data_IF_011814707880
#
_entry.id   IF_011814707880
#
_cell.length_a   1.000
_cell.length_b   1.000
_cell.length_c   1.000
_cell.angle_alpha   90.00
_cell.angle_beta   90.00
_cell.angle_gamma   90.00
#
_symmetry.space_group_name_H-M   'P 1'
#
loop_
_entity.id
_entity.type
_entity.pdbx_description
1 polymer ?
#
# COMPACT_ATOMS: atom_id res chain seq x y z
N UNK A 1 8.15 -22.44 7.96
CA UNK A 1 7.91 -22.27 7.11
C UNK A 1 6.58 -22.65 6.79
N UNK A 2 5.98 -21.30 6.58
CA UNK A 2 4.43 -20.96 6.19
C UNK A 2 3.85 -21.85 5.17
N UNK A 3 2.95 -22.76 5.54
CA UNK A 3 2.45 -24.10 4.06
C UNK A 3 1.80 -22.97 2.62
N UNK A 4 1.89 -21.53 2.69
CA UNK A 4 1.26 -20.98 1.58
C UNK A 4 2.37 -20.57 0.76
N UNK A 5 3.54 -20.50 0.74
CA UNK A 5 5.05 -20.60 0.02
C UNK A 5 4.66 -21.37 -1.61
N UNK A 6 4.24 -22.81 -1.25
CA UNK A 6 3.79 -23.05 -2.95
C UNK A 6 2.71 -22.98 -3.71
N UNK A 7 2.13 -22.33 -2.84
CA UNK A 7 0.50 -22.40 -3.76
C UNK A 7 0.54 -21.00 -4.03
N UNK A 8 1.56 -19.40 -3.54
CA UNK A 8 1.69 -18.32 -3.76
C UNK A 8 2.90 -18.86 -4.98
N UNK A 9 3.28 -19.44 -5.25
CA UNK A 9 4.27 -19.76 -6.35
C UNK A 9 3.57 -20.40 -7.58
N UNK A 10 2.76 -21.14 -7.32
CA UNK A 10 1.98 -21.99 -8.21
C UNK A 10 0.76 -20.84 -9.05
N UNK A 11 0.47 -19.88 -8.42
CA UNK A 11 -0.19 -18.64 -8.59
C UNK A 11 0.49 -17.75 -10.23
N UNK A 12 1.83 -16.92 -9.37
CA UNK A 12 2.26 -16.77 -10.71
C UNK A 12 3.03 -17.65 -11.92
N UNK A 13 3.29 -18.58 -11.14
CA UNK A 13 3.86 -19.68 -12.17
C UNK A 13 3.15 -19.98 -13.12
N UNK A 14 1.87 -20.44 -12.85
CA UNK A 14 0.55 -20.81 -13.86
C UNK A 14 0.60 -19.05 -14.81
N UNK A 15 0.50 -18.12 -14.18
CA UNK A 15 0.45 -17.05 -15.15
C UNK A 15 1.74 -16.83 -16.23
N UNK A 16 2.47 -17.46 -15.70
CA UNK A 16 3.96 -16.78 -16.91
C UNK A 16 4.39 -15.77 -16.63
N UNK A 17 4.36 -15.68 -14.91
CA UNK A 17 5.11 -14.38 -14.31
C UNK A 17 6.14 -14.24 -13.93
N UNK A 18 7.31 -13.79 -14.13
CA UNK A 18 8.66 -13.94 -13.47
C UNK A 18 8.51 -13.72 -11.47
N UNK A 19 7.41 -13.61 -10.74
CA UNK A 19 7.56 -13.45 -9.30
C UNK A 19 6.14 -12.54 -9.37
N UNK A 20 5.88 -11.78 -8.00
CA UNK A 20 4.92 -10.65 -7.89
C UNK A 20 5.65 -9.38 -7.83
N UNK A 21 4.86 -8.24 -7.83
CA UNK A 21 5.50 -6.72 -7.38
C UNK A 21 4.02 -6.65 -6.48
N UNK A 22 4.20 -6.69 -4.93
CA UNK A 22 3.57 -6.15 -3.88
C UNK A 22 3.45 -5.23 -3.38
N UNK A 23 3.05 -3.98 -3.62
CA UNK A 23 3.30 -2.42 -3.27
C UNK A 23 2.25 -2.17 -1.90
N UNK A 24 2.18 -2.94 -1.11
CA UNK A 24 1.95 -2.86 -0.05
C UNK A 24 2.55 -3.74 1.16
N UNK A 25 2.93 -3.40 1.70
CA UNK A 25 4.27 -4.46 2.94
C UNK A 25 4.07 -3.44 3.77
N UNK A 26 4.56 -4.19 5.32
CA UNK A 26 5.27 -3.25 6.27
C UNK A 26 6.16 -3.84 6.81
N UNK A 27 7.30 -3.06 6.33
CA UNK A 27 8.08 -3.00 7.93
C UNK A 27 8.79 -2.14 8.23
N UNK A 28 8.71 -2.39 9.89
CA UNK A 28 9.16 -1.23 10.57
C UNK A 28 9.69 -1.50 12.11
N UNK A 29 10.76 -0.21 12.16
CA UNK A 29 11.52 -0.76 13.64
C UNK A 29 10.78 -1.82 14.78
N UNK A 30 11.59 -2.83 15.43
CA UNK A 30 11.07 -3.63 15.97
C UNK A 30 9.92 -3.16 17.30
N UNK A 31 10.37 -1.73 17.28
CA UNK A 31 9.48 -1.45 18.54
C UNK A 31 8.31 -0.63 18.36
N UNK A 32 7.97 -0.41 17.35
CA UNK A 32 6.97 0.31 16.60
C UNK A 32 6.00 -0.94 15.93
N UNK A 33 6.84 -2.05 15.34
CA UNK A 33 6.21 -3.25 14.80
C UNK A 33 5.35 -3.80 15.89
N UNK A 34 6.33 -4.00 17.33
CA UNK A 34 5.39 -4.62 18.46
C UNK A 34 3.77 -4.03 19.44
N UNK A 35 4.49 -2.27 19.06
CA UNK A 35 3.07 -1.41 18.74
C UNK A 35 2.04 -1.76 17.69
N UNK A 36 2.39 -1.80 16.69
CA UNK A 36 1.50 -2.06 15.85
C UNK A 36 0.65 -3.66 15.86
N UNK A 37 1.91 -4.66 16.45
CA UNK A 37 0.70 -6.16 16.83
C UNK A 37 -0.45 -5.41 18.26
N UNK A 38 0.16 -5.24 18.92
CA UNK A 38 -0.78 -4.54 20.05
C UNK A 38 -1.91 -4.20 20.24
N UNK A 39 -2.15 -3.35 18.58
CA UNK A 39 -3.15 -2.73 18.35
C UNK A 39 -4.59 -3.26 17.59
N UNK A 40 -3.52 -3.57 16.65
CA UNK A 40 -4.56 -5.52 16.01
C UNK A 40 -4.85 -6.43 17.35
N UNK A 41 -4.05 -7.16 17.73
CA UNK A 41 -4.42 -8.25 19.17
C UNK A 41 -5.77 -7.66 19.99
N UNK A 42 -6.20 -6.01 19.86
CA UNK A 42 -7.03 -5.22 20.78
C UNK A 42 -8.12 -4.66 19.77
N UNK A 43 -7.60 -5.42 18.44
CA UNK A 43 -8.81 -4.65 17.26
C UNK A 43 -10.53 -5.21 17.38
N UNK A 44 -10.23 -6.64 18.01
CA UNK A 44 -11.52 -7.26 17.53
C UNK A 44 -13.29 -6.44 18.36
N UNK A 45 -13.05 -6.06 19.69
CA UNK A 45 -14.30 -4.91 20.06
C UNK A 45 -14.37 -3.78 18.66
N UNK A 46 -13.31 -3.62 18.15
CA UNK A 46 -13.69 -2.11 17.47
C UNK A 46 -14.31 -2.41 16.20
N UNK A 47 -13.95 -3.93 16.03
CA UNK A 47 -14.14 -4.34 14.62
C UNK A 47 -15.02 -5.31 14.21
N UNK A 48 -15.33 -5.81 15.50
CA UNK A 48 -16.28 -7.02 15.40
C UNK A 48 -15.98 -8.42 15.06
N UNK A 49 -14.90 -8.24 14.73
CA UNK A 49 -14.11 -9.90 14.41
C UNK A 49 -12.89 -9.58 15.37
N UNK A 50 -11.40 -10.92 15.69
CA UNK A 50 -10.61 -11.20 15.69
C UNK A 50 -9.71 -10.57 14.94
N UNK A 51 -8.49 -10.47 14.83
CA UNK A 51 -7.52 -10.22 14.13
C UNK A 51 -6.41 -10.83 14.11
N UNK A 52 -6.17 -12.26 13.56
CA UNK A 52 -5.25 -12.91 14.52
C UNK A 52 -4.05 -12.80 13.26
N UNK A 53 -2.81 -12.25 13.14
CA UNK A 53 -1.78 -11.72 12.62
C UNK A 53 -0.95 -12.85 12.22
N UNK A 54 -0.97 -13.27 11.17
CA UNK A 54 -0.38 -14.62 11.00
C UNK A 54 0.84 -14.99 10.86
N UNK A 55 1.79 -13.24 10.37
CA UNK A 55 2.81 -13.36 9.95
C UNK A 55 3.91 -12.33 10.72
N UNK A 56 4.52 -13.09 12.55
CA UNK A 56 4.95 -12.51 13.31
C UNK A 56 6.38 -13.00 13.70
N UNK A 57 7.08 -13.21 12.58
CA UNK A 57 8.19 -13.43 12.54
C UNK A 57 9.22 -12.25 12.48
N UNK A 58 10.27 -13.12 12.83
CA UNK A 58 11.17 -11.81 12.27
C UNK A 58 11.54 -10.75 11.30
N UNK A 59 12.34 -9.87 11.16
CA UNK A 59 12.23 -8.79 9.97
C UNK A 59 12.87 -9.69 9.06
N UNK A 60 14.21 -10.59 9.38
CA UNK A 60 14.88 -11.39 8.52
C UNK A 60 14.04 -12.65 7.83
N UNK A 61 13.18 -13.38 8.85
CA UNK A 61 12.31 -14.41 8.49
C UNK A 61 11.52 -14.19 7.46
N UNK A 62 10.96 -12.65 7.83
CA UNK A 62 9.52 -12.32 6.56
C UNK A 62 10.02 -11.81 5.48
N UNK A 63 11.37 -11.49 5.28
CA UNK A 63 12.10 -11.18 4.20
C UNK A 63 12.42 -12.34 3.23
N UNK A 64 12.51 -13.60 3.98
CA UNK A 64 12.88 -14.56 3.27
C UNK A 64 11.72 -15.53 2.96
N UNK A 65 10.79 -15.53 3.69
CA UNK A 65 9.39 -15.83 3.37
C UNK A 65 8.61 -14.85 1.91
N UNK A 66 9.22 -13.20 1.72
CA UNK A 66 8.97 -13.11 0.72
C UNK A 66 9.60 -13.44 -0.27
N UNK A 67 11.10 -13.50 -0.21
CA UNK A 67 11.80 -14.30 -1.05
C UNK A 67 11.30 -15.56 -1.71
N UNK A 68 10.66 -16.35 -1.01
CA UNK A 68 10.46 -18.06 -0.97
C UNK A 68 9.26 -18.14 -1.59
N UNK A 69 8.16 -16.91 -1.36
CA UNK A 69 7.29 -16.83 -2.39
C UNK A 69 6.80 -16.49 -3.35
N UNK A 70 8.01 -15.81 -3.53
CA UNK A 70 8.38 -15.44 -5.04
C UNK A 70 8.16 -13.28 -5.25
N UNK A 71 7.99 -12.84 -4.39
CA UNK A 71 7.63 -11.54 -4.65
C UNK A 71 9.62 -10.59 -4.69
N UNK A 72 9.10 -10.08 -5.92
CA UNK A 72 10.56 -9.69 -6.16
C UNK A 72 10.70 -8.28 -5.90
N UNK A 73 9.78 -7.66 -5.80
CA UNK A 73 9.59 -6.12 -5.25
C UNK A 73 8.87 -5.84 -4.46
N UNK A 74 8.68 -5.12 -2.85
CA UNK A 74 8.31 -4.48 -2.39
C UNK A 74 8.37 -3.80 -0.99
N UNK A 75 7.75 -3.17 -0.73
CA UNK A 75 8.20 -1.63 -0.15
C UNK A 75 7.87 -2.07 1.63
N UNK A 76 8.69 -0.61 2.34
CA UNK A 76 8.36 -1.45 4.04
C UNK A 76 7.52 0.02 4.35
N UNK A 77 6.93 0.76 3.64
CA UNK A 77 5.59 1.72 3.85
C UNK A 77 5.49 2.22 5.43
N UNK A 78 6.78 2.83 5.67
CA UNK A 78 6.63 3.12 7.19
C UNK A 78 5.82 4.83 7.24
N UNK A 79 4.58 4.96 7.84
CA UNK A 79 3.94 5.64 8.70
C UNK A 79 4.12 6.74 9.22
N UNK A 80 4.36 7.74 9.55
CA UNK A 80 4.23 8.93 11.15
C UNK A 80 3.01 8.58 11.65
N UNK A 81 2.71 8.47 12.84
CA UNK A 81 1.33 8.46 13.63
C UNK A 81 1.63 10.06 14.94
N UNK A 82 2.86 10.69 14.27
CA UNK A 82 2.74 12.34 15.38
C UNK A 82 4.15 12.88 15.07
N UNK A 83 4.10 13.97 15.41
CA UNK A 83 5.50 15.09 14.59
C UNK A 83 6.32 14.81 15.14
N UNK A 84 7.23 14.91 14.77
CA UNK A 84 9.22 14.39 14.87
C UNK A 84 9.10 12.93 14.37
N UNK A 85 8.13 12.26 13.96
CA UNK A 85 8.52 10.70 14.15
C UNK A 85 8.85 9.84 12.70
N UNK A 86 8.54 10.90 11.69
CA UNK A 86 9.04 10.77 10.50
C UNK A 86 10.52 10.25 10.20
N UNK A 87 11.54 11.44 10.40
CA UNK A 87 13.16 11.55 10.32
C UNK A 87 13.24 10.11 10.44
N UNK A 88 12.77 9.41 12.39
CA UNK A 88 13.45 8.40 12.75
C UNK A 88 13.00 7.03 11.50
N UNK A 89 11.83 7.26 11.49
CA UNK A 89 11.39 6.13 10.42
C UNK A 89 11.78 5.74 9.07
N UNK A 90 12.42 7.27 8.61
CA UNK A 90 13.34 7.47 7.36
C UNK A 90 14.26 6.72 7.26
N UNK A 91 14.62 7.24 8.33
CA UNK A 91 16.28 6.69 8.73
C UNK A 91 16.46 5.17 8.85
N UNK A 92 16.02 4.25 9.27
CA UNK A 92 15.56 2.83 9.15
C UNK A 92 15.34 2.43 8.01
N UNK A 93 14.48 2.95 7.79
CA UNK A 93 13.78 2.56 6.48
C UNK A 93 14.96 2.50 5.42
N UNK A 94 15.78 4.17 5.17
CA UNK A 94 17.19 3.21 4.34
C UNK A 94 18.24 2.46 4.65
N UNK A 95 18.31 2.20 5.94
CA UNK A 95 18.86 1.34 6.18
C UNK A 95 18.42 -0.16 6.16
N UNK A 96 17.04 -0.46 5.86
CA UNK A 96 16.57 -1.72 5.35
C UNK A 96 16.61 -2.20 4.02
N UNK A 97 16.65 -0.88 3.23
CA UNK A 97 16.71 -0.24 1.73
C UNK A 97 18.53 -1.19 1.52
N UNK A 98 19.50 -0.96 2.58
CA UNK A 98 20.82 -1.28 2.14
C UNK A 98 20.79 -2.67 2.53
N UNK A 99 20.50 -2.75 3.68
CA UNK A 99 20.40 -4.58 3.98
C UNK A 99 19.46 -5.28 3.21
N UNK A 100 18.05 -5.09 2.22
CA UNK A 100 17.34 -5.48 1.58
C UNK A 100 17.00 -4.98 0.28
N UNK A 101 18.43 -5.23 -1.03
CA UNK A 101 18.32 -4.01 -1.83
C UNK A 101 17.31 -4.57 -3.12
N UNK A 102 16.30 -5.66 -2.87
CA UNK A 102 15.14 -5.68 -3.85
C UNK A 102 13.86 -5.19 -3.27
N UNK A 103 13.41 -4.27 -1.91
CA UNK A 103 13.09 -3.35 -1.45
C UNK A 103 13.13 -2.39 -2.23
N UNK A 104 11.60 -1.78 -1.53
CA UNK A 104 11.35 -0.25 -2.38
C UNK A 104 11.91 0.44 -1.31
N UNK A 105 13.07 1.95 -1.49
CA UNK A 105 13.28 2.35 -0.62
C UNK A 105 12.03 3.06 -0.40
N UNK A 106 11.50 3.20 0.73
CA UNK A 106 10.40 3.93 1.17
C UNK A 106 10.83 5.17 2.46
N UNK A 107 9.81 6.12 2.28
CA UNK A 107 9.83 6.86 2.99
C UNK A 107 8.09 7.68 3.71
N UNK A 108 7.89 8.16 4.97
CA UNK A 108 6.72 8.95 5.30
C UNK A 108 7.20 10.64 5.60
N UNK A 109 6.04 11.09 5.99
CA UNK A 109 5.80 12.42 6.85
C UNK A 109 4.45 12.58 6.91
N UNK A 110 4.95 13.70 8.31
CA UNK A 110 3.56 14.19 9.05
C UNK A 110 3.81 15.65 8.85
N UNK A 111 2.36 16.29 8.40
CA UNK A 111 2.13 17.60 8.75
C UNK A 111 2.91 18.48 9.99
N UNK A 112 4.33 18.90 9.45
CA UNK A 112 4.63 19.66 10.20
C UNK A 112 5.52 20.72 9.15
N UNK A 113 6.28 21.56 10.35
CA UNK A 113 6.88 22.89 9.15
C UNK A 113 8.00 22.14 8.76
N UNK A 114 8.96 21.32 9.12
CA UNK A 114 10.14 21.07 8.22
C UNK A 114 9.68 19.71 7.22
N UNK A 115 8.61 19.65 6.98
CA UNK A 115 8.06 18.24 5.75
C UNK A 115 9.06 18.85 4.63
N UNK A 116 8.65 19.82 4.44
CA UNK A 116 8.88 20.08 2.58
C UNK A 116 10.96 19.99 3.01
N UNK A 117 11.46 20.42 3.88
CA UNK A 117 12.85 20.37 3.83
C UNK A 117 13.08 18.92 3.84
N UNK A 118 12.64 18.01 5.06
CA UNK A 118 13.21 16.66 4.65
C UNK A 118 12.60 15.60 3.92
N UNK A 119 11.57 16.24 3.09
CA UNK A 119 11.28 15.64 1.76
C UNK A 119 11.90 15.89 0.74
N UNK A 120 12.38 16.93 0.62
CA UNK A 120 13.16 17.54 -0.85
C UNK A 120 14.69 16.21 -0.62
N UNK A 121 15.05 16.53 0.45
CA UNK A 121 16.08 15.76 0.69
C UNK A 121 16.45 14.10 0.05
N UNK A 122 14.60 13.49 0.36
CA UNK A 122 14.79 12.31 0.34
C UNK A 122 14.17 12.36 -0.98
N UNK A 123 13.36 12.76 -1.96
CA UNK A 123 13.60 12.57 -3.48
C UNK A 123 14.73 13.36 -4.03
N UNK A 124 15.75 13.96 -3.86
CA UNK A 124 17.01 14.08 -4.38
C UNK A 124 18.08 13.07 -3.76
N UNK A 125 17.43 12.28 -3.19
CA UNK A 125 18.64 10.82 -2.59
C UNK A 125 17.80 10.07 -3.52
N UNK A 126 16.71 9.64 -4.11
CA UNK A 126 16.13 8.85 -4.85
C UNK A 126 15.49 7.74 -3.98
N UNK A 127 14.16 8.34 -3.14
CA UNK A 127 13.59 7.41 -2.66
C UNK A 127 12.57 7.25 -3.39
N UNK A 128 12.16 5.88 -3.80
CA UNK A 128 11.47 5.24 -4.91
C UNK A 128 9.65 5.11 -4.43
N UNK A 129 9.09 5.54 -3.20
CA UNK A 129 7.79 5.18 -3.06
C UNK A 129 7.52 6.02 -1.63
N UNK A 130 6.66 7.20 -1.14
CA UNK A 130 6.37 7.48 0.22
C UNK A 130 4.98 6.52 0.75
N UNK A 131 4.66 7.00 1.77
CA UNK A 131 3.79 6.51 2.23
C UNK A 131 2.91 7.37 3.54
N UNK A 132 1.61 7.52 3.43
CA UNK A 132 0.88 8.29 4.57
C UNK A 132 -0.16 7.50 5.07
N UNK A 133 -0.96 7.59 6.70
CA UNK A 133 -1.63 6.90 6.85
C UNK A 133 -2.52 8.06 7.46
N UNK A 134 -4.01 9.02 6.93
CA UNK A 134 -4.39 9.28 8.11
C UNK A 134 -5.11 9.47 8.89
N UNK A 135 -5.46 8.27 8.84
CA UNK A 135 -6.18 7.34 10.03
C UNK A 135 -5.74 7.63 11.56
N UNK A 136 -4.10 6.88 10.94
CA UNK A 136 -3.15 6.46 12.22
C UNK A 136 -2.64 7.95 12.63
N UNK A 137 -2.12 8.68 11.79
CA UNK A 137 -1.83 10.33 11.71
C UNK A 137 -2.66 10.97 12.21
N UNK A 138 -3.93 10.99 12.30
CA UNK A 138 -4.84 11.83 12.54
C UNK A 138 -4.86 13.22 12.01
N UNK A 139 -4.27 13.32 10.62
CA UNK A 139 -4.22 14.73 9.83
C UNK A 139 -4.91 14.49 8.66
N UNK A 140 -5.30 15.72 8.55
CA UNK A 140 -6.07 15.91 6.98
C UNK A 140 -4.76 16.14 5.86
N UNK A 141 -5.47 15.33 4.60
CA UNK A 141 -4.41 14.93 3.72
C UNK A 141 -4.18 16.51 2.68
N UNK A 142 -5.00 17.59 3.00
CA UNK A 142 -5.00 18.89 2.43
C UNK A 142 -4.76 19.85 3.36
N UNK A 143 -4.12 19.39 3.92
CA UNK A 143 -3.22 20.28 5.50
C UNK A 143 -2.87 21.50 4.64
N UNK A 144 -2.48 22.35 4.82
CA UNK A 144 -1.61 23.36 4.38
C UNK A 144 -0.36 23.41 4.50
N UNK A 145 0.20 22.74 5.70
CA UNK A 145 1.61 22.58 5.91
C UNK A 145 1.83 21.08 4.99
N UNK A 146 1.22 20.38 4.40
CA UNK A 146 1.91 19.84 2.98
C UNK A 146 1.45 20.28 1.78
N UNK A 147 1.12 21.06 1.53
CA UNK A 147 1.05 21.79 0.21
C UNK A 147 2.99 21.64 -0.60
N UNK A 148 3.56 22.08 -0.43
CA UNK A 148 5.10 22.08 -0.65
C UNK A 148 5.28 20.92 -1.00
N UNK A 149 4.69 19.50 -0.01
CA UNK A 149 5.16 18.26 -0.19
C UNK A 149 4.59 17.73 -1.38
N UNK A 150 3.00 17.87 -1.25
CA UNK A 150 3.04 17.57 -2.75
C UNK A 150 2.94 18.25 -3.88
N UNK A 151 3.52 19.54 -4.00
CA UNK A 151 4.42 19.96 -4.87
C UNK A 151 5.54 19.36 -5.53
N UNK A 152 6.40 19.05 -3.98
CA UNK A 152 7.75 18.50 -4.66
C UNK A 152 7.61 17.35 -5.21
N UNK A 153 6.42 16.16 -4.26
CA UNK A 153 5.92 14.92 -4.84
C UNK A 153 5.50 15.07 -6.47
N UNK A 154 5.00 15.68 -6.49
CA UNK A 154 4.05 15.46 -8.15
C UNK A 154 5.08 16.55 -9.14
N UNK A 155 5.98 17.08 -8.49
CA UNK A 155 7.47 17.66 -9.85
C UNK A 155 7.92 16.13 -10.02
N UNK A 156 8.61 15.25 -9.25
CA UNK A 156 9.31 14.54 -9.08
C UNK A 156 9.03 13.12 -9.69
N UNK A 157 7.60 13.04 -9.50
CA UNK A 157 6.43 12.00 -10.03
C UNK A 157 7.19 10.97 -9.34
N UNK A 158 7.51 10.89 -8.42
CA UNK A 158 7.71 9.96 -6.99
C UNK A 158 6.32 9.25 -6.74
N UNK A 159 5.90 7.84 -6.17
CA UNK A 159 4.91 7.70 -6.60
C UNK A 159 4.68 7.62 -4.25
N UNK A 160 2.91 7.76 -4.18
CA UNK A 160 2.73 7.95 -2.90
C UNK A 160 1.55 6.74 -2.15
N UNK A 161 2.14 5.88 -1.72
CA UNK A 161 0.51 4.99 -1.32
C UNK A 161 -0.05 6.14 -0.15
N UNK A 162 -1.28 5.93 -0.26
CA UNK A 162 -2.36 6.98 0.68
C UNK A 162 -3.33 5.71 1.58
N UNK A 163 -3.32 5.66 2.69
CA UNK A 163 -4.70 5.52 3.44
C UNK A 163 -5.31 6.30 3.68
N UNK A 164 -6.38 6.51 2.91
CA UNK A 164 -7.29 7.86 2.49
C UNK A 164 -8.74 7.35 2.74
N UNK A 165 -8.91 6.18 2.90
CA UNK A 165 -10.69 4.72 3.25
C UNK A 165 -10.45 4.87 4.69
N UNK A 166 -11.65 4.69 5.24
CA UNK A 166 -11.82 4.35 6.44
C UNK A 166 -11.95 3.04 7.04
N UNK A 167 -11.56 2.14 6.33
CA UNK A 167 -11.77 1.16 6.78
C UNK A 167 -10.49 0.63 7.48
N UNK A 168 -10.61 -0.10 8.22
CA UNK A 168 -11.66 -0.81 8.84
C UNK A 168 -12.77 0.07 10.03
N UNK A 169 -11.83 1.13 10.10
CA UNK A 169 -12.81 1.95 11.30
C UNK A 169 -12.01 3.60 10.83
N UNK A 170 -13.46 4.14 10.35
CA UNK A 170 -12.63 5.33 9.72
C UNK A 170 -12.84 6.48 10.94
N UNK A 171 -11.97 7.52 10.67
CA UNK A 171 -12.91 8.50 11.71
C UNK A 171 -12.89 10.32 10.92
N UNK A 172 -12.50 11.22 11.45
CA UNK A 172 -12.95 12.43 10.96
C UNK A 172 -11.64 12.96 9.69
N UNK A 173 -10.61 12.19 9.61
CA UNK A 173 -9.44 12.09 8.74
C UNK A 173 -9.61 11.37 7.45
N UNK A 174 -10.69 10.47 7.45
CA UNK A 174 -10.38 9.66 6.19
C UNK A 174 -11.39 10.14 5.13
N UNK A 175 -11.98 9.18 3.86
CA UNK A 175 -12.60 9.97 2.88
C UNK A 175 -12.19 10.56 2.40
N UNK A 176 -12.90 10.53 0.57
CA UNK A 176 -12.41 10.63 -0.83
C UNK A 176 -12.52 12.22 -0.85
N UNK A 177 -13.17 12.82 -0.15
CA UNK A 177 -13.31 14.40 -0.18
C UNK A 177 -11.50 14.92 -0.12
N UNK A 178 -11.23 14.74 1.01
CA UNK A 178 -9.81 15.15 1.19
C UNK A 178 -9.19 14.94 0.11
N UNK A 179 -8.91 13.74 -0.07
CA UNK A 179 -7.77 13.43 -1.80
C UNK A 179 -8.42 13.99 -2.78
N UNK A 180 -9.76 14.58 -3.13
CA UNK A 180 -10.33 14.97 -4.32
C UNK A 180 -9.73 16.38 -4.37
N UNK A 181 -9.69 17.04 -3.02
CA UNK A 181 -8.82 18.43 -3.07
C UNK A 181 -7.26 18.61 -3.15
N UNK A 182 -7.11 17.46 -2.72
CA UNK A 182 -5.49 17.15 -2.94
C UNK A 182 -5.13 17.44 -4.36
N UNK A 183 -5.58 16.35 -5.04
CA UNK A 183 -5.69 16.35 -6.88
C UNK A 183 -6.32 17.28 -7.28
N UNK A 184 -7.04 18.02 -6.89
CA UNK A 184 -7.51 19.46 -7.92
C UNK A 184 -6.44 20.11 -7.61
N UNK A 185 -5.68 20.65 -6.60
CA UNK A 185 -4.47 21.22 -6.94
C UNK A 185 -2.79 20.64 -7.33
N UNK A 186 -2.93 19.19 -6.86
CA UNK A 186 -2.09 18.52 -8.12
C UNK A 186 -2.23 17.55 -8.73
N UNK A 187 -2.73 17.54 -9.80
CA UNK A 187 -3.60 17.11 -10.71
C UNK A 187 -2.26 15.70 -11.54
N UNK A 188 -0.91 16.23 -11.07
CA UNK A 188 -0.34 15.38 -11.94
C UNK A 188 0.58 14.61 -10.74
N UNK A 189 -0.14 14.39 -9.60
CA UNK A 189 0.57 13.51 -8.34
C UNK A 189 0.36 12.27 -8.45
N UNK A 190 1.23 10.75 -8.30
CA UNK A 190 1.40 9.62 -8.07
C UNK A 190 1.36 9.04 -7.08
N UNK A 191 -0.09 8.52 -7.67
CA UNK A 191 -0.78 8.44 -5.54
C UNK A 191 -1.34 6.70 -6.29
N UNK A 192 -1.11 6.18 -5.17
CA UNK A 192 -1.54 4.44 -4.95
C UNK A 192 -2.75 4.73 -3.78
N UNK A 193 -3.51 4.67 -4.19
CA UNK A 193 -5.21 4.49 -2.72
C UNK A 193 -5.06 3.09 -2.42
N UNK A 194 -4.46 3.38 -1.14
CA UNK A 194 -4.61 1.99 0.18
C UNK A 194 -5.87 1.22 0.09
N UNK A 195 -6.31 0.05 -0.32
CA UNK A 195 -7.08 -0.74 -0.19
C UNK A 195 -8.32 -0.49 -0.94
N UNK A 196 -8.28 0.03 -2.12
CA UNK A 196 -9.14 0.83 -3.01
C UNK A 196 -10.10 2.16 -2.65
N UNK A 197 -9.54 2.85 -1.64
CA UNK A 197 -10.24 3.49 -0.55
C UNK A 197 -11.39 3.01 0.41
N UNK A 198 -11.68 1.87 0.45
CA UNK A 198 -12.55 1.32 1.13
C UNK A 198 -12.92 1.70 2.28
N UNK A 199 -14.35 2.19 2.96
CA UNK A 199 -15.48 1.78 2.22
C UNK A 199 -15.80 2.31 1.01
N UNK A 200 -15.39 3.51 0.68
CA UNK A 200 -15.81 4.42 -0.47
C UNK A 200 -15.02 4.21 -1.71
N UNK A 201 -15.73 2.91 -1.83
CA UNK A 201 -15.07 2.61 -3.07
C UNK A 201 -15.27 3.21 -4.70
N UNK A 202 -16.65 3.54 -4.21
CA UNK A 202 -17.45 4.82 -5.78
C UNK A 202 -16.32 5.62 -5.70
N UNK A 203 -16.24 6.52 -4.77
CA UNK A 203 -15.84 7.55 -5.20
C UNK A 203 -14.42 7.51 -5.22
N UNK A 204 -13.74 6.66 -4.82
CA UNK A 204 -12.36 6.37 -5.43
C UNK A 204 -11.67 5.87 -6.56
N UNK A 205 -12.66 4.98 -7.25
CA UNK A 205 -13.02 4.82 -8.72
C UNK A 205 -12.69 5.74 -9.37
N UNK A 206 -13.79 6.72 -9.02
CA UNK A 206 -13.93 8.02 -9.91
C UNK A 206 -12.68 8.65 -9.93
N UNK A 207 -11.79 8.52 -8.83
CA UNK A 207 -10.94 9.58 -8.97
C UNK A 207 -9.51 8.89 -9.69
N UNK A 208 -9.56 7.71 -9.50
CA UNK A 208 -8.95 6.93 -10.31
C UNK A 208 -9.06 6.59 -11.56
N UNK A 209 -10.43 6.83 -12.36
CA UNK A 209 -10.81 7.48 -13.78
C UNK A 209 -10.87 8.62 -14.24
N UNK A 210 -10.76 9.62 -13.52
CA UNK A 210 -10.68 11.31 -13.81
C UNK A 210 -9.17 11.42 -13.30
N UNK A 211 -8.69 11.06 -12.68
CA UNK A 211 -7.02 11.49 -12.84
C UNK A 211 -5.58 10.40 -13.36
N UNK A 212 -4.78 10.88 -14.02
CA UNK A 212 -4.17 9.75 -14.87
C UNK A 212 -3.07 8.76 -14.06
N UNK A 213 -2.74 9.10 -13.16
CA UNK A 213 -1.78 9.20 -12.41
C UNK A 213 -2.01 8.43 -11.24
N UNK A 214 -3.48 8.27 -10.67
CA UNK A 214 -4.08 7.76 -9.73
C UNK A 214 -4.36 6.37 -9.79
N UNK A 215 -3.52 5.62 -8.92
CA UNK A 215 -3.89 3.96 -8.82
C UNK A 215 -4.31 3.05 -7.67
N UNK A 216 -4.80 2.26 -7.21
CA UNK A 216 -5.91 1.63 -6.27
C UNK A 216 -5.03 0.09 -6.15
N UNK A 217 -4.74 -0.06 -4.63
CA UNK A 217 -4.09 -1.43 -4.41
C UNK A 217 -5.27 -2.07 -3.92
N UNK A 218 -5.20 -3.54 -4.04
CA UNK A 218 -6.00 -4.60 -3.60
C UNK A 218 -5.91 -4.77 -2.62
N UNK A 219 -4.92 -4.41 -1.46
CA UNK A 219 -4.91 -4.88 -0.23
C UNK A 219 -6.12 -5.08 0.77
N UNK A 220 -6.48 -6.70 0.57
CA UNK A 220 -7.66 -6.76 1.87
C UNK A 220 -8.45 -6.78 0.78
N UNK A 221 -9.39 -6.52 -0.25
CA UNK A 221 -10.44 -5.59 -0.50
C UNK A 221 -11.53 -6.83 -1.08
N UNK A 222 -10.73 -7.31 -1.62
CA UNK A 222 -11.42 -8.93 -2.39
C UNK A 222 -12.13 -10.37 -1.23
N UNK A 223 -10.77 -10.07 -0.06
CA UNK A 223 -10.75 -11.21 1.06
C UNK A 223 -12.64 -11.61 1.35
N UNK A 224 -12.63 -12.41 1.49
CA UNK A 224 -14.02 -13.06 2.66
C UNK A 224 -13.64 -12.53 4.21
N UNK A 225 -12.27 -11.91 4.39
CA UNK A 225 -12.24 -11.42 5.94
C UNK A 225 -12.81 -10.57 6.32
N UNK A 226 -13.22 -9.60 5.33
CA UNK A 226 -14.92 -8.59 5.69
C UNK A 226 -16.09 -9.42 5.49
N UNK A 227 -16.98 -8.86 6.01
CA UNK A 227 -18.91 -9.49 5.47
C UNK A 227 -19.31 -8.57 4.52
N UNK A 228 -18.91 -7.88 4.10
CA UNK A 228 -19.75 -7.07 3.10
C UNK A 228 -18.39 -7.65 1.77
N UNK A 229 -19.07 -8.14 0.61
CA UNK A 229 -18.44 -8.79 -0.50
C UNK A 229 -18.06 -7.17 -1.03
N UNK A 230 -16.78 -7.66 -2.21
CA UNK A 230 -16.37 -6.38 -3.00
C UNK A 230 -17.98 -6.42 -3.79
N UNK A 231 -18.74 -5.22 -4.27
CA UNK A 231 -20.02 -4.89 -5.30
C UNK A 231 -19.98 -5.61 -6.50
N UNK A 232 -20.57 -6.55 -6.82
CA UNK A 232 -20.71 -6.96 -8.51
C UNK A 232 -20.61 -6.18 -9.52
N UNK A 233 -21.16 -5.07 -9.46
CA UNK A 233 -21.70 -3.75 -10.17
C UNK A 233 -20.49 -3.21 -10.24
N UNK A 234 -19.49 -2.74 -9.76
CA UNK A 234 -18.07 -2.56 -9.74
C UNK A 234 -16.92 -2.96 -10.47
N UNK A 235 -17.05 -3.94 -10.35
CA UNK A 235 -16.15 -5.56 -11.41
C UNK A 235 -15.93 -4.53 -13.18
N UNK A 236 -17.16 -4.47 -13.84
CA UNK A 236 -16.70 -3.87 -15.09
C UNK A 236 -15.83 -2.61 -14.71
N UNK A 237 -15.64 -1.70 -13.75
CA UNK A 237 -14.61 -0.63 -13.60
C UNK A 237 -13.37 -0.97 -13.18
N UNK A 238 -13.50 -2.23 -12.52
CA UNK A 238 -12.24 -2.65 -12.42
C UNK A 238 -11.40 -3.26 -14.19
N UNK A 239 -12.37 -3.88 -14.62
CA UNK A 239 -11.61 -4.31 -16.63
C UNK A 239 -11.07 -3.24 -17.25
N UNK A 240 -11.89 -1.85 -16.92
CA UNK A 240 -11.54 -0.73 -17.72
C UNK A 240 -10.19 0.14 -16.97
N UNK A 241 -10.54 0.12 -15.39
CA UNK A 241 -9.00 0.64 -14.55
C UNK A 241 -7.72 -0.54 -14.66
N UNK A 242 -7.91 -1.84 -15.42
CA UNK A 242 -7.01 -2.72 -15.42
C UNK A 242 -5.16 -2.20 -15.09
N UNK A 243 -5.03 -0.84 -15.79
CA UNK A 243 -3.62 -0.96 -15.79
C UNK A 243 -3.65 0.63 -14.72
N UNK A 244 -4.47 0.24 -13.64
CA UNK A 244 -4.65 1.19 -12.80
C UNK A 244 -4.66 0.98 -11.25
N UNK A 245 -4.68 -0.96 -11.13
CA UNK A 245 -4.88 -1.87 -10.10
C UNK A 245 -3.86 -2.60 -9.93
N UNK A 246 -3.12 -2.87 -8.54
CA UNK A 246 -1.87 -3.35 -8.23
C UNK A 246 -1.67 -4.16 -7.38
N UNK A 247 -1.06 -4.75 -7.40
CA UNK A 247 -1.39 -6.37 -6.18
C UNK A 247 -0.91 -5.40 -4.88
N UNK A 248 -1.60 -5.46 -3.70
CA UNK A 248 -1.10 -4.95 -2.38
C UNK A 248 -1.79 -5.79 -1.20
N UNK A 249 -0.87 -6.31 -0.17
CA UNK A 249 -1.15 -7.47 0.32
C UNK A 249 -1.78 -6.65 2.19
N UNK A 250 -0.81 -5.96 2.51
CA UNK A 250 -0.57 -5.81 3.68
C UNK A 250 -0.04 -6.50 4.87
N UNK A 251 0.67 -7.63 3.90
CA UNK A 251 1.70 -8.32 4.38
C UNK A 251 3.07 -7.20 5.80
N UNK A 252 3.04 -7.94 6.52
CA UNK A 252 2.86 -9.29 7.80
C UNK A 252 1.66 -9.17 8.57
N UNK A 253 0.82 -7.73 8.53
CA UNK A 253 -0.21 -7.82 9.50
C UNK A 253 -1.52 -8.29 9.06
N UNK A 254 -1.66 -9.40 7.68
CA UNK A 254 -2.76 -10.10 7.70
C UNK A 254 -3.29 -10.95 8.86
N UNK A 255 -4.59 -11.73 9.00
CA UNK A 255 -4.82 -12.60 9.18
C UNK A 255 -5.45 -13.55 8.65
N UNK A 256 -4.89 -13.78 7.26
CA UNK A 256 -5.13 -15.32 6.20
C UNK A 256 -3.33 -15.21 5.96
N UNK A 257 -4.00 -16.08 5.14
CA UNK A 257 -2.66 -17.02 4.28
C UNK A 257 -2.26 -15.62 3.00
N UNK A 258 -0.94 -15.64 2.72
CA UNK A 258 -0.60 -14.88 1.63
C UNK A 258 -1.24 -14.76 0.00
N UNK A 259 -1.25 -16.51 0.15
CA UNK A 259 -1.80 -17.23 -1.08
C UNK A 259 -3.86 -17.00 -1.12
N UNK A 260 -4.32 -16.97 -0.01
CA UNK A 260 -5.51 -16.38 0.16
C UNK A 260 -5.80 -14.67 -0.75
N UNK A 261 -4.63 -14.06 -0.49
CA UNK A 261 -5.50 -12.81 -1.08
C UNK A 261 -5.06 -12.81 -3.09
N UNK A 262 -4.21 -13.71 -3.33
CA UNK A 262 -4.17 -14.44 -4.59
C UNK A 262 -5.47 -14.79 -5.46
N UNK A 263 -5.48 -15.75 -4.41
CA UNK A 263 -6.79 -16.59 -4.76
C UNK A 263 -7.98 -15.72 -4.67
N UNK A 264 -8.09 -14.63 -4.17
CA UNK A 264 -9.34 -13.71 -3.55
C UNK A 264 -9.50 -13.07 -5.40
N UNK A 265 -8.51 -12.50 -6.06
CA UNK A 265 -8.11 -12.37 -7.07
C UNK A 265 -8.79 -12.92 -8.14
N UNK A 266 -8.01 -13.88 -7.90
CA UNK A 266 -8.27 -15.26 -9.16
C UNK A 266 -10.09 -15.40 -8.88
N UNK A 267 -10.68 -15.50 -8.05
CA UNK A 267 -12.26 -15.63 -7.84
C UNK A 267 -13.17 -14.04 -8.76
N UNK A 268 -12.45 -12.95 -8.97
CA UNK A 268 -12.94 -12.05 -9.48
C UNK A 268 -13.60 -12.61 -10.96
N UNK A 269 -12.59 -13.69 -11.75
CA UNK A 269 -12.79 -14.25 -12.59
C UNK A 269 -12.37 -13.29 -13.75
N UNK A 270 -11.96 -11.93 -13.73
CA UNK A 270 -11.74 -11.27 -14.80
C UNK A 270 -10.52 -11.40 -15.99
N UNK A 271 -9.95 -12.88 -15.67
CA UNK A 271 -8.87 -13.19 -16.72
C UNK A 271 -7.09 -12.84 -16.58
N UNK A 272 -6.91 -13.99 -17.25
CA UNK A 272 -5.05 -13.77 -16.85
C UNK A 272 -4.48 -12.81 -17.00
N UNK A 273 -5.08 -11.81 -18.14
CA UNK A 273 -4.00 -10.67 -18.65
C UNK A 273 -4.48 -9.56 -17.41
N UNK A 274 -5.84 -9.40 -16.58
CA UNK A 274 -6.09 -8.86 -15.78
C UNK A 274 -5.01 -9.04 -14.65
N UNK A 275 -5.31 -10.56 -14.25
CA UNK A 275 -3.91 -10.97 -13.37
C UNK A 275 -2.48 -10.52 -13.68
N UNK A 276 -2.15 -10.48 -14.73
CA UNK A 276 -0.77 -10.52 -15.06
C UNK A 276 -0.57 -9.03 -14.49
N UNK A 277 -1.22 -8.41 -15.15
CA UNK A 277 -1.16 -6.24 -15.28
C UNK A 277 -1.37 -6.36 -13.67
N UNK A 278 -2.25 -6.42 -13.13
CA UNK A 278 -2.35 -6.35 -10.93
C UNK A 278 -1.34 -6.91 -10.38
N UNK A 279 -0.78 -8.46 -10.58
CA UNK A 279 0.32 -8.50 -9.90
C UNK A 279 1.63 -8.15 -10.45
N UNK A 280 2.32 -7.70 -11.33
CA UNK A 280 3.27 -7.66 -11.78
C UNK A 280 3.55 -6.27 -12.87
N UNK A 281 2.72 -6.34 -14.07
CA UNK A 281 3.11 -5.08 -14.96
C UNK A 281 2.72 -3.64 -14.23
N UNK A 282 1.80 -3.52 -13.49
CA UNK A 282 1.78 -2.29 -13.06
C UNK A 282 2.75 -1.53 -11.81
N UNK A 283 2.55 -2.76 -11.35
CA UNK A 283 3.55 -2.20 -10.34
C UNK A 283 5.14 -1.90 -10.89
N UNK A 284 5.39 -2.84 -11.12
CA UNK A 284 6.63 -2.30 -12.75
C UNK A 284 6.85 -0.79 -13.51
N UNK A 285 5.72 -0.68 -13.57
CA UNK A 285 5.54 0.65 -14.53
C UNK A 285 5.43 1.49 -13.72
N UNK A 286 4.53 1.62 -12.44
CA UNK A 286 4.65 2.75 -11.77
C UNK A 286 6.00 2.95 -10.93
N UNK A 287 6.25 2.19 -10.29
CA UNK A 287 7.64 2.28 -9.48
C UNK A 287 8.68 2.29 -10.28
N UNK A 288 8.58 2.46 -11.67
CA UNK A 288 9.75 2.34 -12.55
C UNK A 288 11.03 1.34 -12.63
N UNK A 289 10.61 0.11 -12.36
CA UNK A 289 11.49 -0.91 -12.10
C UNK A 289 11.67 -1.18 -13.24
N UNK A 290 12.92 -2.16 -12.79
CA UNK A 290 13.72 -2.91 -14.28
C UNK A 290 13.18 -3.98 -14.71
N UNK A 291 13.36 -4.35 -15.93
CA UNK A 291 12.39 -6.37 -16.31
C UNK A 291 11.16 -5.67 -16.66
N UNK A 292 10.64 -4.71 -17.08
CA UNK A 292 9.08 -4.46 -17.85
C UNK A 292 9.26 -5.49 -19.18
#
# INVERSE_FOLDING_TARGET
>A
MTDDVPDVRRFWESLGLPGLVDVHTHFLPPSIQRAVYAVFDAAGPKIGREWPIRYRQSVDERVELLRAMGVRRFPTLPYAHKPGVATYLNDWAAGFKRDVPESLWSATFYPEPEAASYIEGLVADGVEVFKVHVQVGEFHLDDPLLDPVWGLLEDAGTPIVIHAGGAPVGNDFTGPAPMARVLARFPRLAAVIAHMGAPDLVEFLELAETHERVCLDTTMVFTDFWPQPYPVELLPRLVDLQHKVLLGTDFPTIPYPYAHQLESLARLDLGDDWLRAVCWHNGVRVFGLPGA
#
